data_IF_954270351596
#
_entry.id   IF_954270351596
#
_cell.length_a   1.000
_cell.length_b   1.000
_cell.length_c   1.000
_cell.angle_alpha   90.00
_cell.angle_beta   90.00
_cell.angle_gamma   90.00
#
_symmetry.space_group_name_H-M   'P 1'
#
loop_
_entity.id
_entity.type
_entity.pdbx_description
1 polymer ?
#
# COMPACT_ATOMS: atom_id res chain seq x y z
N UNK A 1 -1.86 -10.77 1.50
CA UNK A 1 -1.26 -12.25 1.51
C UNK A 1 0.18 -12.04 2.64
N UNK A 2 0.57 -13.36 3.19
CA UNK A 2 1.79 -13.43 3.90
C UNK A 2 3.11 -13.30 2.64
N UNK A 3 4.18 -12.85 3.64
CA UNK A 3 5.72 -12.26 2.16
C UNK A 3 5.88 -13.41 1.57
N UNK A 4 6.47 -12.29 0.48
CA UNK A 4 7.17 -13.32 -0.68
C UNK A 4 8.52 -13.88 -0.34
N UNK A 5 8.81 -14.72 -0.93
CA UNK A 5 10.17 -15.42 -1.14
C UNK A 5 11.01 -14.80 -1.87
N UNK A 6 11.92 -13.61 -1.74
CA UNK A 6 12.85 -12.81 -2.45
C UNK A 6 14.06 -13.64 -2.32
N UNK A 7 14.66 -13.17 -3.76
CA UNK A 7 15.92 -13.89 -4.25
C UNK A 7 17.08 -14.23 -2.70
N UNK A 8 17.47 -15.06 -2.56
CA UNK A 8 18.54 -14.75 -1.70
C UNK A 8 19.68 -13.59 -1.90
N UNK A 9 20.25 -13.38 -3.32
CA UNK A 9 21.03 -12.71 -3.70
C UNK A 9 20.98 -10.76 -3.67
N UNK A 10 19.64 -11.04 -3.67
CA UNK A 10 18.78 -9.63 -2.75
C UNK A 10 18.53 -9.21 -1.32
N UNK A 11 19.35 -9.78 -0.71
CA UNK A 11 19.39 -9.73 0.44
C UNK A 11 20.55 -8.84 1.45
N UNK A 12 19.49 -7.79 1.51
CA UNK A 12 20.47 -6.48 2.17
C UNK A 12 20.75 -6.39 3.11
N UNK A 13 19.67 -7.44 4.53
CA UNK A 13 19.65 -7.12 5.84
C UNK A 13 20.27 -6.25 6.53
N UNK A 14 20.35 -4.69 5.92
CA UNK A 14 20.64 -3.71 7.06
C UNK A 14 19.97 -2.94 8.13
N UNK A 15 20.21 -2.86 9.45
CA UNK A 15 19.74 -2.30 10.20
C UNK A 15 19.25 -0.57 9.69
N UNK A 16 18.41 -0.17 9.75
CA UNK A 16 17.82 1.59 9.53
C UNK A 16 17.68 2.00 10.51
N UNK A 17 18.44 2.59 10.82
CA UNK A 17 18.17 3.26 12.85
C UNK A 17 17.20 4.27 12.79
N UNK A 18 16.51 5.09 13.74
CA UNK A 18 15.50 5.90 13.94
C UNK A 18 16.57 6.91 13.86
N UNK A 19 17.62 7.30 14.51
CA UNK A 19 18.67 8.15 13.85
C UNK A 19 18.85 8.67 12.80
N UNK A 20 18.72 7.62 11.97
CA UNK A 20 18.95 7.70 10.29
C UNK A 20 18.08 8.31 9.43
N UNK A 21 16.62 7.97 9.50
CA UNK A 21 15.63 8.22 9.54
C UNK A 21 15.27 9.73 10.02
N UNK A 22 15.29 10.62 11.13
CA UNK A 22 15.43 11.72 11.65
C UNK A 22 16.21 12.72 10.93
N UNK A 23 17.26 12.24 10.31
CA UNK A 23 18.08 12.97 9.67
C UNK A 23 17.50 13.45 8.06
N UNK A 24 16.78 12.95 7.84
CA UNK A 24 16.00 13.18 6.16
C UNK A 24 14.71 13.82 6.62
N UNK A 25 14.51 13.38 8.33
CA UNK A 25 12.68 13.57 8.05
C UNK A 25 12.40 14.91 9.51
N UNK A 26 12.00 15.48 9.28
CA UNK A 26 10.97 16.68 10.31
C UNK A 26 9.82 15.82 10.60
N UNK A 27 9.78 15.43 11.79
CA UNK A 27 8.69 14.95 12.45
C UNK A 27 8.39 15.65 13.38
N UNK A 28 6.71 15.75 13.39
CA UNK A 28 5.94 16.25 14.55
C UNK A 28 6.34 16.04 15.90
N UNK A 29 6.16 16.14 17.21
CA UNK A 29 6.16 15.30 18.37
C UNK A 29 5.73 14.42 18.59
N UNK A 30 4.20 14.53 18.58
CA UNK A 30 3.66 13.20 18.27
C UNK A 30 4.52 12.14 17.22
N UNK A 31 4.67 12.17 16.22
CA UNK A 31 5.19 11.13 15.15
C UNK A 31 6.48 10.87 15.90
N UNK A 32 7.62 11.51 16.53
CA UNK A 32 8.48 11.24 17.10
C UNK A 32 8.10 10.24 17.88
N UNK A 33 7.56 10.61 19.38
CA UNK A 33 6.49 9.63 20.30
C UNK A 33 6.43 8.31 18.97
N UNK A 34 5.39 8.48 18.56
CA UNK A 34 5.04 6.85 18.02
C UNK A 34 6.06 6.56 17.48
N UNK A 35 7.40 6.80 16.92
CA UNK A 35 8.20 6.42 16.41
C UNK A 35 9.37 5.57 16.99
N UNK A 36 8.96 5.98 18.38
CA UNK A 36 9.32 5.52 19.89
C UNK A 36 8.81 4.14 20.59
N UNK A 37 7.63 4.25 20.37
CA UNK A 37 6.84 3.46 21.20
C UNK A 37 6.00 2.34 20.22
N UNK A 38 6.18 2.93 19.39
CA UNK A 38 5.22 1.85 17.91
C UNK A 38 6.51 0.77 17.60
N UNK A 39 7.62 1.28 16.84
CA UNK A 39 8.11 0.77 15.92
C UNK A 39 9.43 -0.24 17.06
N UNK A 40 9.86 -0.82 16.99
CA UNK A 40 10.63 -1.71 17.92
C UNK A 40 11.80 -1.75 17.19
N UNK A 41 11.75 -1.84 15.81
CA UNK A 41 13.05 -1.85 14.43
C UNK A 41 12.79 -1.82 13.45
N UNK A 42 13.57 -1.40 12.21
CA UNK A 42 13.15 -1.49 11.04
C UNK A 42 14.79 -1.57 10.18
N UNK A 43 14.69 -2.80 9.65
CA UNK A 43 15.08 -3.66 8.35
C UNK A 43 15.22 -3.48 7.47
N UNK A 44 16.37 -3.18 6.20
CA UNK A 44 16.43 -2.74 5.01
C UNK A 44 16.32 -4.46 4.86
N UNK A 45 15.46 -5.30 3.91
CA UNK A 45 15.92 -6.51 3.97
C UNK A 45 16.32 -6.80 2.87
N UNK A 46 15.32 -6.55 2.07
CA UNK A 46 15.69 -6.51 0.55
C UNK A 46 16.42 -5.56 -0.19
N UNK A 47 17.19 -5.60 -1.61
CA UNK A 47 17.51 -4.81 -2.45
C UNK A 47 16.84 -5.92 -4.16
N UNK A 48 16.04 -5.28 -4.93
CA UNK A 48 15.96 -5.60 -5.63
C UNK A 48 16.23 -5.02 -7.11
N UNK A 49 17.42 -5.28 -7.61
CA UNK A 49 17.76 -4.44 -8.73
C UNK A 49 18.69 -5.63 -9.99
N UNK A 50 18.80 -5.14 -10.82
CA UNK A 50 19.15 -6.00 -12.02
C UNK A 50 20.05 -7.36 -11.89
N UNK A 51 21.15 -6.49 -10.41
CA UNK A 51 22.05 -7.30 -10.02
C UNK A 51 22.16 -8.56 -9.29
N UNK A 52 20.51 -8.22 -8.74
CA UNK A 52 20.26 -9.38 -7.93
C UNK A 52 18.83 -10.04 -7.87
N UNK A 53 18.46 -9.62 -8.96
CA UNK A 53 17.49 -10.59 -9.62
C UNK A 53 17.23 -11.37 -11.06
N UNK A 54 18.25 -10.96 -11.34
CA UNK A 54 18.41 -10.88 -12.96
C UNK A 54 17.34 -10.31 -13.78
N UNK A 55 16.29 -9.88 -12.97
CA UNK A 55 15.26 -9.15 -14.35
C UNK A 55 15.90 -7.35 -14.70
N UNK A 56 15.60 -7.87 -15.85
CA UNK A 56 15.31 -5.96 -16.45
C UNK A 56 15.37 -4.86 -16.02
N UNK A 57 16.00 -3.88 -15.82
CA UNK A 57 15.49 -2.82 -14.88
C UNK A 57 14.05 -2.40 -15.61
N UNK A 58 12.92 -1.88 -14.94
CA UNK A 58 12.23 -1.16 -15.70
C UNK A 58 12.34 0.31 -15.79
N UNK A 59 12.05 1.06 -16.86
CA UNK A 59 11.83 2.20 -17.31
C UNK A 59 11.48 3.45 -16.40
N UNK A 60 10.10 2.81 -14.96
CA UNK A 60 9.59 3.33 -14.45
C UNK A 60 10.12 3.18 -12.95
N UNK A 61 10.42 2.05 -12.93
CA UNK A 61 10.66 0.85 -11.45
C UNK A 61 11.93 0.33 -12.23
N UNK A 62 13.57 0.89 -11.84
CA UNK A 62 14.85 0.66 -11.84
C UNK A 62 14.94 -0.56 -10.65
N UNK A 63 14.88 -0.03 -9.72
CA UNK A 63 14.73 -1.10 -8.46
C UNK A 63 14.08 -0.42 -7.67
N UNK A 64 13.63 -1.84 -6.84
CA UNK A 64 12.73 -1.63 -5.44
C UNK A 64 13.31 -2.19 -4.27
N UNK A 65 12.88 -1.34 -2.85
CA UNK A 65 13.23 -2.37 -1.63
C UNK A 65 12.39 -2.62 -0.84
N UNK A 66 12.68 -3.73 0.31
CA UNK A 66 11.99 -4.56 0.69
C UNK A 66 12.26 -4.15 2.40
N UNK A 67 11.50 -3.43 3.11
CA UNK A 67 11.55 -2.72 4.25
C UNK A 67 10.55 -3.74 5.06
N UNK A 68 11.20 -4.31 6.52
CA UNK A 68 10.40 -4.75 7.43
C UNK A 68 10.93 -3.85 8.86
N UNK A 69 9.50 -3.81 9.00
CA UNK A 69 8.83 -3.10 10.57
C UNK A 69 8.50 -3.69 11.37
N UNK A 70 9.12 -4.04 12.54
CA UNK A 70 8.90 -5.33 13.44
C UNK A 70 8.27 -3.77 14.34
N UNK A 71 6.87 -3.76 14.83
CA UNK A 71 5.98 -2.93 15.75
C UNK A 71 6.18 -4.04 16.96
N UNK A 72 6.32 -3.23 18.11
CA UNK A 72 5.78 -3.27 19.58
C UNK A 72 4.50 -3.89 19.90
N UNK A 73 3.59 -2.90 19.35
CA UNK A 73 1.89 -2.85 19.38
C UNK A 73 1.53 -3.72 17.78
N UNK A 74 0.52 -4.03 18.38
CA UNK A 74 -0.59 -4.56 17.02
C UNK A 74 -0.99 -3.17 15.69
N UNK A 75 -0.94 -2.34 16.04
CA UNK A 75 -1.41 -0.91 14.97
C UNK A 75 -0.17 0.12 14.81
N UNK A 76 -0.15 0.67 13.36
CA UNK A 76 0.64 1.49 12.94
C UNK A 76 0.23 2.27 12.89
N UNK A 77 0.90 3.44 13.22
CA UNK A 77 0.45 5.10 12.61
C UNK A 77 0.13 5.09 11.14
N UNK A 78 -0.74 5.71 10.55
CA UNK A 78 -0.73 5.51 9.13
C UNK A 78 0.61 6.34 8.60
N UNK A 79 0.25 7.90 9.19
CA UNK A 79 0.98 9.17 8.98
C UNK A 79 2.62 9.29 9.65
N UNK A 80 2.41 7.91 10.43
CA UNK A 80 3.89 7.67 11.11
C UNK A 80 4.87 6.59 9.66
N UNK A 81 3.88 6.21 8.69
CA UNK A 81 4.34 4.68 7.82
C UNK A 81 4.81 5.80 6.41
N UNK A 82 3.73 6.84 6.48
CA UNK A 82 3.90 7.82 5.33
C UNK A 82 5.22 8.67 5.44
N UNK A 83 5.94 8.95 6.75
CA UNK A 83 6.51 9.88 7.19
C UNK A 83 7.70 8.90 6.80
N UNK A 84 8.38 7.78 7.48
CA UNK A 84 9.27 6.94 7.28
C UNK A 84 9.31 7.15 6.00
N UNK A 85 8.25 6.30 5.05
CA UNK A 85 8.60 5.99 3.38
C UNK A 85 8.75 7.55 2.47
N UNK A 86 8.72 8.37 3.28
CA UNK A 86 9.18 9.44 2.77
C UNK A 86 10.43 9.83 2.68
N UNK A 87 10.93 9.38 3.89
CA UNK A 87 12.49 9.62 4.24
C UNK A 87 12.93 8.88 3.34
N UNK A 88 13.04 7.91 2.83
CA UNK A 88 13.21 6.75 1.41
C UNK A 88 13.07 6.98 0.37
N UNK A 89 14.51 7.33 -0.52
CA UNK A 89 14.53 8.16 -1.52
C UNK A 89 14.75 6.93 -2.45
N UNK A 90 13.47 5.73 -2.61
CA UNK A 90 13.53 4.51 -3.42
C UNK A 90 11.86 4.30 -3.20
N UNK A 91 11.88 3.35 -4.04
CA UNK A 91 10.59 2.53 -4.05
C UNK A 91 10.47 1.11 -3.57
N UNK A 92 9.51 1.59 -2.46
CA UNK A 92 9.85 0.40 -1.47
C UNK A 92 8.42 0.25 -0.68
N UNK A 93 8.56 -1.24 -0.69
CA UNK A 93 7.17 -2.08 -0.02
C UNK A 93 7.74 -2.70 1.53
N UNK A 94 6.74 -2.08 2.00
CA UNK A 94 7.24 -2.53 3.70
C UNK A 94 6.26 -3.90 4.41
N UNK A 95 7.18 -5.21 4.84
CA UNK A 95 6.52 -6.19 5.57
C UNK A 95 5.99 -5.78 6.93
N UNK A 96 5.01 -5.51 7.59
CA UNK A 96 4.76 -5.59 9.06
C UNK A 96 4.44 -6.27 9.55
N UNK A 97 5.24 -6.47 10.70
CA UNK A 97 5.49 -7.42 11.98
C UNK A 97 4.85 -7.17 13.08
N UNK A 98 3.56 -7.67 13.51
CA UNK A 98 3.07 -7.18 15.02
C UNK A 98 3.68 -8.19 16.10
N UNK A 99 3.25 -8.32 17.22
CA UNK A 99 3.16 -9.39 17.98
C UNK A 99 2.15 -10.57 17.65
N UNK A 100 1.25 -10.29 16.99
CA UNK A 100 0.39 -11.73 16.66
C UNK A 100 0.22 -12.05 15.17
N UNK A 101 0.38 -10.61 14.24
CA UNK A 101 0.50 -11.33 13.31
C UNK A 101 1.42 -10.50 12.04
N UNK A 102 1.34 -10.57 11.04
CA UNK A 102 1.92 -9.82 9.94
C UNK A 102 1.32 -9.64 8.53
N UNK A 103 1.48 -8.49 7.94
CA UNK A 103 0.76 -8.42 6.65
C UNK A 103 1.67 -7.23 5.85
N UNK A 104 1.79 -7.23 4.68
CA UNK A 104 2.43 -6.31 3.99
C UNK A 104 1.56 -5.18 3.59
N UNK A 105 2.20 -3.36 3.31
CA UNK A 105 1.38 -2.65 3.31
C UNK A 105 2.62 -1.44 1.60
N UNK A 106 1.91 -1.55 1.35
CA UNK A 106 2.91 -0.17 -0.15
C UNK A 106 2.18 0.54 -0.87
N UNK A 107 2.40 1.38 -1.76
CA UNK A 107 1.83 2.38 -2.58
C UNK A 107 2.60 2.38 -3.89
N UNK A 108 2.06 2.39 -4.99
CA UNK A 108 2.15 3.04 -6.53
C UNK A 108 3.52 4.13 -6.31
N UNK A 109 4.62 3.90 -6.57
CA UNK A 109 6.10 4.57 -6.46
C UNK A 109 6.34 4.19 -7.83
N UNK A 110 7.20 5.13 -8.68
CA UNK A 110 8.01 5.35 -9.91
C UNK A 110 8.20 6.36 -9.94
N UNK A 111 9.00 6.69 -11.03
CA UNK A 111 10.17 7.02 -11.75
C UNK A 111 9.05 8.32 -12.52
N UNK A 112 8.67 9.61 -12.59
CA UNK A 112 8.13 10.75 -13.02
C UNK A 112 8.86 10.38 -14.66
N UNK A 113 8.00 11.16 -15.60
CA UNK A 113 8.24 11.81 -17.13
C UNK A 113 10.15 11.97 -17.02
N UNK A 114 10.45 13.01 -16.19
CA UNK A 114 11.87 12.75 -15.95
C UNK A 114 13.12 12.28 -15.58
N UNK A 115 12.24 11.13 -15.48
CA UNK A 115 13.55 9.83 -14.60
C UNK A 115 14.05 10.87 -13.55
N UNK A 116 14.14 11.64 -12.67
CA UNK A 116 14.69 12.35 -12.11
C UNK A 116 13.94 12.27 -10.89
N UNK A 117 12.85 12.12 -10.29
CA UNK A 117 12.16 12.01 -9.37
C UNK A 117 11.23 10.83 -8.99
N UNK A 118 11.08 10.20 -7.44
CA UNK A 118 10.03 9.01 -7.52
C UNK A 118 8.96 10.41 -7.17
N UNK A 119 7.74 9.30 -7.81
CA UNK A 119 6.35 9.98 -7.16
C UNK A 119 5.36 8.98 -6.66
N UNK A 120 4.38 8.93 -6.44
CA UNK A 120 3.06 8.45 -5.33
C UNK A 120 2.11 8.50 -6.29
N UNK A 121 1.52 7.57 -6.63
CA UNK A 121 0.57 8.02 -7.65
C UNK A 121 -1.06 6.96 -6.79
N UNK A 122 -1.09 6.18 -5.99
CA UNK A 122 -2.05 5.46 -4.68
C UNK A 122 -2.20 6.17 -3.73
N UNK A 123 -2.90 5.82 -2.79
CA UNK A 123 -3.01 5.29 -1.56
C UNK A 123 -2.17 4.47 -1.22
N UNK A 124 -1.73 4.15 -0.11
CA UNK A 124 -1.42 2.52 0.61
C UNK A 124 -2.14 1.20 0.45
N UNK A 125 -2.04 0.21 -0.39
CA UNK A 125 -2.67 -0.87 -0.41
C UNK A 125 -1.74 -1.92 0.82
N UNK A 126 -3.16 -3.06 1.58
CA UNK A 126 -2.64 -3.40 2.30
C UNK A 126 -3.66 -4.93 2.32
N UNK A 127 -2.56 -5.99 2.57
CA UNK A 127 -2.51 -7.30 2.59
C UNK A 127 -3.53 -7.58 3.77
N UNK A 128 -4.24 -8.49 3.77
CA UNK A 128 -4.86 -8.87 5.05
C UNK A 128 -3.94 -9.28 6.04
N UNK A 129 -4.46 -9.45 7.10
CA UNK A 129 -3.37 -9.93 8.31
C UNK A 129 -3.11 -11.51 8.57
N UNK A 130 -1.77 -12.20 8.44
CA UNK A 130 -1.54 -13.29 8.38
C UNK A 130 -0.89 -13.91 9.66
N UNK A 131 -0.77 -15.20 10.17
CA UNK A 131 -0.18 -15.90 11.17
C UNK A 131 1.23 -15.09 11.22
N UNK A 132 2.35 -15.17 12.17
CA UNK A 132 3.32 -14.82 12.29
C UNK A 132 4.15 -16.37 11.05
N UNK A 133 3.78 -17.49 11.77
CA UNK A 133 4.17 -18.63 11.04
C UNK A 133 3.98 -18.72 9.48
N UNK A 134 3.09 -18.46 8.57
CA UNK A 134 2.43 -18.49 7.35
C UNK A 134 3.71 -18.23 6.50
N UNK A 135 4.06 -19.57 5.57
CA UNK A 135 4.82 -19.96 4.54
C UNK A 135 4.82 -18.33 3.86
N UNK A 136 6.19 -17.99 3.13
CA UNK A 136 6.60 -17.24 2.10
C UNK A 136 5.81 -18.02 0.87
N UNK A 137 5.50 -17.05 0.04
CA UNK A 137 5.01 -17.48 -1.38
C UNK A 137 5.75 -17.20 -2.39
N UNK A 138 6.06 -17.86 -3.67
CA UNK A 138 7.17 -17.57 -4.43
C UNK A 138 6.66 -15.81 -5.16
N UNK A 139 7.94 -15.68 -5.88
CA UNK A 139 7.47 -14.20 -6.52
C UNK A 139 6.67 -14.37 -7.57
N UNK A 140 5.68 -13.76 -7.99
CA UNK A 140 5.17 -13.64 -9.52
C UNK A 140 5.95 -13.70 -10.53
N UNK A 141 5.52 -14.13 -11.26
CA UNK A 141 6.37 -13.98 -13.08
C UNK A 141 6.44 -13.02 -13.08
N UNK A 142 7.75 -12.43 -13.53
CA UNK A 142 7.70 -11.04 -14.22
C UNK A 142 9.08 -11.28 -14.94
N UNK A 143 9.01 -9.97 -16.14
CA UNK A 143 9.76 -10.12 -17.22
C UNK A 143 11.17 -9.08 -16.97
N UNK A 144 10.58 -7.95 -16.40
CA UNK A 144 11.47 -6.84 -15.31
C UNK A 144 11.26 -6.41 -14.45
N UNK A 145 11.93 -5.76 -13.96
CA UNK A 145 11.99 -5.29 -12.08
C UNK A 145 10.07 -4.67 -11.76
N UNK A 146 9.80 -4.18 -12.78
CA UNK A 146 9.10 -2.97 -13.06
C UNK A 146 7.29 -3.97 -13.35
N UNK A 147 7.33 -4.68 -14.07
CA UNK A 147 6.03 -6.08 -14.20
C UNK A 147 6.31 -6.75 -12.68
N UNK A 148 7.71 -7.05 -11.86
CA UNK A 148 7.26 -7.43 -10.91
C UNK A 148 6.75 -6.67 -9.72
N UNK A 149 7.08 -5.75 -9.38
CA UNK A 149 6.51 -4.36 -8.65
C UNK A 149 5.37 -4.38 -8.80
N UNK A 150 4.32 -4.41 -9.99
CA UNK A 150 3.11 -4.02 -10.14
C UNK A 150 2.30 -5.88 -9.98
N UNK A 151 3.06 -6.51 -9.93
CA UNK A 151 2.70 -7.93 -9.76
C UNK A 151 1.85 -8.02 -7.78
N UNK A 152 3.14 -7.58 -7.77
CA UNK A 152 3.50 -7.84 -6.07
C UNK A 152 2.46 -6.99 -5.32
N UNK A 153 2.02 -5.19 -6.05
CA UNK A 153 1.16 -4.51 -5.88
C UNK A 153 -0.15 -4.72 -6.19
N UNK A 154 -0.82 -5.16 -7.45
CA UNK A 154 -1.69 -5.99 -7.60
C UNK A 154 -2.38 -7.21 -6.36
N UNK A 155 -1.49 -7.88 -6.02
CA UNK A 155 -1.69 -8.67 -4.99
C UNK A 155 -2.39 -8.04 -3.53
N UNK A 156 -1.58 -6.71 -3.61
CA UNK A 156 -2.03 -6.13 -2.16
C UNK A 156 -3.74 -5.62 -2.37
N UNK A 157 -4.40 -5.18 -3.35
CA UNK A 157 -5.43 -5.12 -4.32
C UNK A 157 -6.60 -5.87 -3.72
N UNK A 158 -7.50 -5.05 -2.93
CA UNK A 158 -8.81 -5.81 -3.08
C UNK A 158 -8.98 -6.63 -4.42
N UNK A 159 -9.70 -8.06 -4.31
CA UNK A 159 -9.74 -9.10 -5.56
C UNK A 159 -10.78 -8.64 -6.55
N UNK A 160 -11.98 -7.57 -5.67
CA UNK A 160 -13.30 -6.91 -6.28
C UNK A 160 -12.42 -5.71 -7.30
N UNK A 161 -10.96 -5.12 -6.98
CA UNK A 161 -10.43 -4.39 -7.89
C UNK A 161 -9.59 -5.32 -9.24
N UNK A 162 -8.73 -6.50 -8.86
CA UNK A 162 -7.85 -6.78 -10.06
C UNK A 162 -9.26 -8.22 -10.68
N UNK A 163 -9.24 -7.71 -11.89
CA UNK A 163 -9.65 -8.20 -13.23
C UNK A 163 -8.93 -9.20 -13.36
N UNK A 164 -9.23 -10.81 -13.98
CA UNK A 164 -9.03 -11.80 -13.84
C UNK A 164 -7.92 -11.35 -15.52
N UNK A 165 -8.31 -10.29 -16.45
CA UNK A 165 -7.73 -9.80 -17.47
C UNK A 165 -6.61 -9.54 -17.10
N UNK A 166 -5.24 -9.50 -18.10
CA UNK A 166 -4.38 -8.48 -18.40
C UNK A 166 -4.39 -6.95 -18.29
N UNK A 167 -5.04 -6.24 -17.26
CA UNK A 167 -5.14 -5.19 -17.17
C UNK A 167 -4.07 -4.00 -16.47
N UNK A 168 -3.68 -3.03 -17.55
CA UNK A 168 -2.64 -2.11 -16.48
C UNK A 168 -2.56 -1.57 -15.55
N UNK A 169 -1.80 -1.01 -14.76
CA UNK A 169 -1.45 -0.69 -13.09
C UNK A 169 -2.76 0.66 -13.37
N UNK A 170 -2.23 1.42 -14.22
CA UNK A 170 -2.55 2.75 -14.46
C UNK A 170 -4.87 2.40 -14.38
N UNK A 171 -5.19 2.05 -14.61
CA UNK A 171 -6.14 1.55 -14.76
C UNK A 171 -6.99 1.44 -13.85
N UNK A 172 -6.21 0.34 -12.81
CA UNK A 172 -6.54 -0.06 -11.24
C UNK A 172 -6.59 0.72 -10.52
N UNK A 173 -5.54 1.74 -10.67
CA UNK A 173 -5.35 2.49 -9.38
C UNK A 173 -6.04 3.98 -9.78
N UNK A 174 -6.30 4.43 -10.79
CA UNK A 174 -7.57 5.23 -11.18
C UNK A 174 -9.53 4.50 -10.84
N UNK A 175 -9.36 3.14 -11.03
CA UNK A 175 -10.52 2.68 -10.01
C UNK A 175 -10.38 2.34 -8.83
N UNK A 176 -9.40 2.13 -8.28
CA UNK A 176 -9.06 2.27 -6.96
C UNK A 176 -9.47 3.54 -6.20
N UNK A 177 -9.20 4.74 -6.98
CA UNK A 177 -9.18 6.36 -6.46
C UNK A 177 -10.51 6.46 -6.69
N UNK A 178 -11.08 6.41 -7.46
CA UNK A 178 -12.96 6.38 -8.02
C UNK A 178 -13.48 5.86 -6.68
N UNK A 179 -13.44 4.33 -6.56
CA UNK A 179 -13.93 3.84 -5.11
C UNK A 179 -13.90 4.27 -3.83
N UNK A 180 -12.32 4.56 -3.72
CA UNK A 180 -12.34 5.66 -2.23
C UNK A 180 -13.06 7.09 -2.37
N UNK A 181 -13.09 7.31 -3.07
CA UNK A 181 -13.98 8.81 -3.51
C UNK A 181 -15.60 8.59 -2.90
N UNK A 182 -15.96 7.62 -3.68
CA UNK A 182 -17.23 6.73 -3.33
C UNK A 182 -17.83 6.33 -2.06
N UNK A 183 -16.69 5.84 -1.65
CA UNK A 183 -16.63 4.62 0.09
C UNK A 183 -16.81 6.00 1.21
N UNK A 184 -15.83 6.96 0.77
CA UNK A 184 -15.74 8.54 1.52
C UNK A 184 -16.78 9.15 1.51
N UNK A 185 -17.33 9.18 0.13
CA UNK A 185 -18.90 9.97 0.69
C UNK A 185 -19.89 9.02 1.06
N UNK A 186 -20.20 8.11 0.85
CA UNK A 186 -20.88 7.08 1.32
C UNK A 186 -20.71 7.21 3.07
N UNK A 187 -19.70 7.06 3.60
CA UNK A 187 -19.40 7.14 5.34
C UNK A 187 -19.62 8.69 5.50
N UNK A 188 -19.32 9.68 4.92
CA UNK A 188 -20.34 10.91 5.26
C UNK A 188 -21.71 10.95 5.16
N UNK A 189 -21.99 10.50 4.42
CA UNK A 189 -23.97 10.88 4.24
C UNK A 189 -23.81 9.76 5.15
N UNK A 190 -23.59 8.50 5.51
CA UNK A 190 -24.03 7.67 6.48
C UNK A 190 -24.12 8.61 7.94
N UNK A 191 -22.90 9.57 8.13
CA UNK A 191 -22.70 10.14 9.40
C UNK A 191 -23.61 11.39 9.51
N UNK A 192 -23.98 11.87 8.41
CA UNK A 192 -25.21 12.77 8.21
C UNK A 192 -26.21 12.64 8.71
N UNK A 193 -26.55 11.09 7.84
CA UNK A 193 -28.15 10.63 8.17
C UNK A 193 -28.28 10.27 9.50
N UNK A 194 -27.43 10.06 10.25
CA UNK A 194 -27.10 9.18 11.87
C UNK A 194 -27.84 10.43 12.50
N UNK A 195 -27.25 11.78 12.24
CA UNK A 195 -26.94 13.09 13.05
C UNK A 195 -28.29 13.77 12.46
N UNK A 196 -29.01 13.55 11.95
CA UNK A 196 -30.07 14.06 11.03
C UNK A 196 -31.11 13.63 12.08
N UNK A 197 -31.72 14.96 12.42
CA UNK A 197 -33.55 14.81 13.16
C UNK A 197 -34.33 14.93 12.35
N UNK A 198 -34.63 15.70 11.32
CA UNK A 198 -35.61 15.72 10.46
C UNK A 198 -36.01 15.03 9.31
N UNK A 199 -37.08 14.02 9.66
CA UNK A 199 -37.45 13.43 8.51
C UNK A 199 -37.08 13.55 7.11
N UNK A 200 -37.78 15.01 6.35
CA UNK A 200 -37.55 15.10 4.95
C UNK A 200 -36.05 15.23 4.89
N UNK A 201 -35.08 16.20 5.24
CA UNK A 201 -33.50 15.98 5.22
C UNK A 201 -33.09 14.56 5.32
N UNK A 202 -33.54 13.30 6.32
CA UNK A 202 -33.36 12.36 6.36
C UNK A 202 -33.50 11.70 5.42
N UNK A 203 -34.55 11.88 4.68
CA UNK A 203 -34.83 10.70 3.18
C UNK A 203 -34.18 11.17 2.37
N UNK A 204 -34.48 12.79 1.72
CA UNK A 204 -33.46 13.12 1.09
C UNK A 204 -31.67 12.93 0.75
N UNK A 205 -31.22 12.60 2.21
CA UNK A 205 -30.26 12.23 2.22
C UNK A 205 -29.80 10.37 1.86
N UNK A 206 -30.88 9.77 2.30
CA UNK A 206 -31.21 8.33 1.88
C UNK A 206 -31.46 7.51 0.04
N UNK A 207 -31.66 9.09 -0.39
CA UNK A 207 -31.88 8.97 -1.41
C UNK A 207 -30.25 9.09 -2.36
N UNK A 208 -29.94 10.19 -2.30
CA UNK A 208 -28.18 10.29 -2.65
C UNK A 208 -27.63 8.92 -2.14
N UNK A 209 -27.23 8.40 -0.91
CA UNK A 209 -26.70 7.32 -0.08
C UNK A 209 -27.30 6.34 -1.20
N UNK A 210 -28.43 6.00 -1.72
CA UNK A 210 -28.95 5.05 -2.46
C UNK A 210 -27.91 5.20 -3.85
N UNK A 211 -28.31 6.31 -4.67
CA UNK A 211 -27.42 6.83 -5.73
C UNK A 211 -25.96 6.32 -5.78
N UNK A 212 -25.21 6.80 -4.74
CA UNK A 212 -23.67 6.75 -4.43
C UNK A 212 -23.18 5.19 -4.29
N UNK A 213 -24.65 4.40 -4.08
CA UNK A 213 -24.10 3.00 -3.16
C UNK A 213 -24.41 1.99 -4.50
N UNK A 214 -25.48 2.51 -5.52
CA UNK A 214 -25.51 2.10 -7.43
C UNK A 214 -24.37 2.24 -7.94
N UNK A 215 -23.76 3.27 -8.03
CA UNK A 215 -22.26 3.78 -8.00
C UNK A 215 -21.31 2.59 -7.73
N UNK A 216 -20.99 2.86 -6.49
CA UNK A 216 -19.98 1.79 -5.97
C UNK A 216 -20.37 0.52 -6.04
N UNK A 217 -21.46 -0.25 -6.46
CA UNK A 217 -22.21 -1.26 -6.89
C UNK A 217 -21.54 -1.66 -8.42
N UNK A 218 -22.21 -0.80 -9.45
CA UNK A 218 -21.67 -0.70 -10.77
C UNK A 218 -20.75 -0.72 -11.20
N UNK A 219 -19.36 -0.07 -10.65
CA UNK A 219 -18.05 -0.22 -10.30
C UNK A 219 -17.45 -1.27 -9.73
N UNK A 220 -18.59 -2.16 -9.03
CA UNK A 220 -17.62 -3.37 -9.08
C UNK A 220 -18.24 -4.26 -9.76
N UNK A 221 -19.18 -4.07 -10.28
CA UNK A 221 -19.80 -5.45 -11.60
C UNK A 221 -18.80 -5.22 -12.56
N UNK A 222 -18.92 -4.33 -13.07
CA UNK A 222 -18.03 -3.93 -14.27
C UNK A 222 -16.61 -4.99 -14.84
N UNK A 223 -16.23 -4.99 -13.06
CA UNK A 223 -14.84 -5.99 -12.97
C UNK A 223 -15.07 -7.53 -12.89
N UNK A 224 -16.68 -7.94 -13.19
CA UNK A 224 -16.53 -9.38 -13.33
C UNK A 224 -17.34 -9.45 -14.97
N UNK A 225 -17.02 -8.58 -15.23
CA UNK A 225 -17.85 -9.35 -16.92
C UNK A 225 -16.37 -8.94 -18.32
N UNK A 226 -15.60 -8.63 -18.29
CA UNK A 226 -14.62 -8.30 -18.95
C UNK A 226 -13.64 -9.76 -18.84
#
# INVERSE_FOLDING_TARGET
>A
MAYFQYPTDALYQKPLTKEALLKHLTLTPELKRALTDEIQKIVWLYKLAPSTTRLEAGERVPEFQIFQITLKGETLNPELLKAIDTAIPQITIFEIITPKECYVTATHKRLDATKKKIIQDSPYFQSPYYPLDKERKPLPTAITLEHLYEAILKSLMPAEIVPEAEVPIEVLLTQAEERRKLEAEIAKLNKQIRNEKQFKKRVALNEQLKQLKTQLNELKSVNKIV
#
